data_IF_511658639564
#
_entry.id   IF_511658639564
#
_cell.length_a   1.000
_cell.length_b   1.000
_cell.length_c   1.000
_cell.angle_alpha   90.00
_cell.angle_beta   90.00
_cell.angle_gamma   90.00
#
_symmetry.space_group_name_H-M   'P 1'
#
loop_
_entity.id
_entity.type
_entity.pdbx_description
1 polymer ?
#
# COMPACT_ATOMS: atom_id res chain seq x y z
N UNK A 1 30.82 -20.79 47.33
CA UNK A 1 31.63 -20.10 46.68
C UNK A 1 30.91 -18.90 45.85
N UNK A 2 30.83 -17.80 46.14
CA UNK A 2 31.46 -16.48 45.94
C UNK A 2 32.39 -16.50 44.90
N UNK A 3 32.41 -15.37 43.65
CA UNK A 3 33.13 -14.34 43.56
C UNK A 3 32.69 -13.50 42.17
N UNK A 4 31.89 -12.26 42.11
CA UNK A 4 31.56 -11.35 41.67
C UNK A 4 33.37 -10.49 41.86
N UNK A 5 33.31 -8.95 41.08
CA UNK A 5 33.13 -8.43 40.19
C UNK A 5 33.82 -7.97 39.00
N UNK A 6 34.01 -7.32 37.58
CA UNK A 6 34.84 -6.74 37.27
C UNK A 6 34.25 -5.36 37.01
N UNK A 7 34.39 -3.98 37.18
CA UNK A 7 33.71 -3.05 37.40
C UNK A 7 34.80 -1.65 35.83
N UNK A 8 34.50 -1.11 35.51
CA UNK A 8 35.28 0.20 34.81
C UNK A 8 34.23 0.60 33.88
N UNK A 9 33.12 1.73 34.05
CA UNK A 9 33.83 3.08 34.39
C UNK A 9 34.45 4.23 33.32
N UNK A 10 33.44 4.79 32.30
CA UNK A 10 34.17 6.09 31.97
C UNK A 10 32.96 6.93 31.74
N UNK A 11 31.72 7.30 32.09
CA UNK A 11 31.46 9.00 32.06
C UNK A 11 32.14 10.10 31.06
N UNK A 12 31.24 10.33 30.07
CA UNK A 12 31.45 12.24 29.89
C UNK A 12 30.11 12.96 29.85
N UNK A 13 29.99 13.91 30.49
CA UNK A 13 28.25 14.96 30.73
C UNK A 13 29.00 16.07 29.44
N UNK A 14 27.77 16.87 29.00
CA UNK A 14 27.95 18.15 28.44
C UNK A 14 26.32 18.71 28.69
N UNK A 15 26.16 19.51 29.49
CA UNK A 15 25.77 20.89 29.45
C UNK A 15 24.41 21.76 28.66
N UNK A 16 23.72 22.41 28.64
CA UNK A 16 23.76 22.77 29.81
C UNK A 16 23.74 24.71 29.40
N UNK A 17 22.68 25.74 29.26
CA UNK A 17 22.88 26.85 29.75
C UNK A 17 23.56 27.72 28.44
N UNK A 18 22.13 29.03 28.53
CA UNK A 18 22.21 30.39 28.34
C UNK A 18 23.22 31.56 27.32
N UNK A 19 22.66 32.53 26.86
CA UNK A 19 23.32 33.36 26.30
C UNK A 19 23.80 34.67 26.73
N UNK A 20 24.38 35.79 26.46
CA UNK A 20 23.94 37.12 26.02
C UNK A 20 24.12 37.99 24.39
N UNK A 21 23.48 38.69 24.60
CA UNK A 21 23.44 40.38 24.19
C UNK A 21 24.73 40.46 22.67
N UNK A 22 24.02 40.86 21.80
CA UNK A 22 23.78 42.06 20.97
C UNK A 22 25.36 42.33 20.46
N UNK A 23 25.64 42.77 19.20
CA UNK A 23 26.99 43.79 18.62
C UNK A 23 26.02 44.19 17.31
N UNK A 24 26.15 45.90 17.48
CA UNK A 24 25.70 46.66 15.90
C UNK A 24 25.63 46.51 14.58
N UNK A 25 24.47 47.53 13.76
CA UNK A 25 24.63 47.29 12.24
C UNK A 25 25.64 47.80 11.86
N UNK A 26 26.52 47.16 11.17
CA UNK A 26 27.19 47.41 10.16
C UNK A 26 26.36 47.88 8.67
N UNK A 27 26.34 49.07 8.06
CA UNK A 27 26.00 49.61 6.56
C UNK A 27 26.71 49.26 5.80
N UNK A 28 26.18 48.34 4.79
CA UNK A 28 26.41 48.07 3.43
C UNK A 28 26.36 49.00 2.71
N UNK A 29 27.29 49.62 1.76
CA UNK A 29 27.54 50.33 0.87
C UNK A 29 26.41 49.85 -0.20
N UNK A 30 25.74 51.21 -1.08
CA UNK A 30 25.04 50.85 -2.29
C UNK A 30 25.86 50.04 -3.57
N UNK A 31 24.90 49.11 -3.80
CA UNK A 31 25.24 48.41 -5.27
C UNK A 31 25.25 50.10 -6.34
N UNK A 32 26.29 49.97 -7.34
CA UNK A 32 26.05 50.37 -8.49
C UNK A 32 25.04 50.07 -9.57
N UNK A 33 24.56 50.62 -9.91
CA UNK A 33 23.58 50.14 -11.49
C UNK A 33 23.90 49.12 -12.53
N UNK A 34 22.81 48.18 -12.44
CA UNK A 34 23.65 47.38 -13.69
C UNK A 34 22.54 47.26 -14.35
N UNK A 35 22.34 46.94 -15.85
CA UNK A 35 21.25 47.37 -17.03
C UNK A 35 19.60 46.73 -16.81
N UNK A 36 18.59 46.85 -16.64
CA UNK A 36 17.61 46.03 -16.84
C UNK A 36 17.86 45.24 -17.88
N UNK A 37 17.00 44.03 -17.81
CA UNK A 37 16.76 42.67 -18.46
C UNK A 37 15.54 43.47 -19.52
N UNK A 38 15.64 43.05 -20.88
CA UNK A 38 14.94 43.15 -21.77
C UNK A 38 13.85 42.03 -21.64
N UNK A 39 12.58 42.73 -21.44
CA UNK A 39 11.31 41.94 -21.79
C UNK A 39 11.09 41.28 -22.81
N UNK A 40 11.34 40.75 -23.15
CA UNK A 40 10.66 39.35 -24.74
C UNK A 40 9.23 39.87 -24.46
N UNK A 41 8.33 39.82 -25.73
CA UNK A 41 6.72 39.75 -25.34
C UNK A 41 6.76 38.24 -25.12
N UNK A 42 5.51 38.49 -24.63
CA UNK A 42 4.98 37.26 -24.39
C UNK A 42 4.31 36.26 -25.55
N UNK A 43 4.89 35.04 -25.42
CA UNK A 43 4.35 33.71 -26.39
C UNK A 43 2.40 33.36 -25.74
N UNK A 44 2.19 33.93 -26.81
CA UNK A 44 0.59 33.32 -26.87
C UNK A 44 0.30 31.41 -26.21
N UNK A 45 -0.50 31.23 -25.37
CA UNK A 45 -0.53 30.11 -25.34
C UNK A 45 -1.38 29.32 -26.76
N UNK A 46 -0.52 28.65 -27.69
CA UNK A 46 -1.46 28.27 -28.14
C UNK A 46 -2.52 26.84 -27.61
N UNK A 47 -3.71 27.03 -28.08
CA UNK A 47 -5.29 26.25 -27.42
C UNK A 47 -4.12 24.78 -27.33
N UNK A 48 -4.25 24.20 -26.61
CA UNK A 48 -3.88 22.81 -26.11
C UNK A 48 -4.93 21.91 -27.17
N UNK A 49 -4.13 20.55 -27.73
CA UNK A 49 -4.85 20.22 -28.28
C UNK A 49 -6.12 19.26 -27.05
N UNK A 50 -7.84 18.76 -27.45
CA UNK A 50 -8.19 18.47 -26.45
C UNK A 50 -7.80 17.30 -25.62
N UNK A 51 -7.34 17.16 -24.97
CA UNK A 51 -6.75 15.66 -23.99
C UNK A 51 -8.29 15.02 -24.10
N UNK A 52 -8.14 14.08 -24.91
CA UNK A 52 -8.78 13.12 -24.99
C UNK A 52 -9.39 12.83 -23.70
N UNK A 53 -10.19 12.53 -23.13
CA UNK A 53 -10.97 12.17 -21.53
C UNK A 53 -10.72 10.80 -21.66
N UNK A 54 -9.97 9.68 -20.82
CA UNK A 54 -9.77 8.56 -21.17
C UNK A 54 -11.26 7.68 -20.49
N UNK A 55 -11.51 6.97 -21.71
CA UNK A 55 -12.79 6.12 -21.81
C UNK A 55 -13.09 5.14 -20.80
N UNK A 56 -13.69 5.23 -19.51
CA UNK A 56 -13.57 4.49 -18.37
C UNK A 56 -14.04 3.09 -18.78
N UNK A 57 -12.87 2.28 -18.63
CA UNK A 57 -12.39 1.07 -18.89
C UNK A 57 -13.82 0.25 -18.44
N UNK A 58 -14.81 -0.40 -19.04
CA UNK A 58 -16.15 -1.36 -18.41
C UNK A 58 -15.42 -2.45 -17.07
N UNK A 59 -16.25 -1.94 -16.44
CA UNK A 59 -15.91 -2.97 -15.28
C UNK A 59 -16.03 -4.10 -15.10
N UNK A 60 -15.25 -5.41 -14.75
CA UNK A 60 -15.46 -6.78 -14.75
C UNK A 60 -16.66 -7.13 -14.27
N UNK A 61 -17.16 -8.04 -14.56
CA UNK A 61 -18.23 -8.84 -13.92
C UNK A 61 -17.91 -9.26 -13.11
N UNK A 62 -18.81 -9.90 -11.53
CA UNK A 62 -18.09 -10.13 -10.79
C UNK A 62 -18.99 -11.87 -11.01
N UNK A 63 -18.09 -13.19 -10.97
CA UNK A 63 -18.45 -14.09 -10.86
C UNK A 63 -19.46 -14.57 -9.97
N UNK A 64 -21.13 -15.10 -10.37
CA UNK A 64 -21.55 -15.52 -9.60
C UNK A 64 -21.32 -17.32 -9.02
N UNK A 65 -21.08 -17.80 -9.77
CA UNK A 65 -20.66 -19.50 -9.10
C UNK A 65 -19.23 -19.30 -9.19
N UNK A 66 -18.44 -19.97 -8.08
CA UNK A 66 -17.53 -20.68 -7.64
C UNK A 66 -16.49 -20.69 -8.31
N UNK A 67 -15.56 -20.56 -8.55
CA UNK A 67 -14.66 -21.63 -9.18
C UNK A 67 -14.42 -22.56 -9.07
N UNK A 68 -13.63 -23.96 -9.80
CA UNK A 68 -13.20 -25.33 -9.22
C UNK A 68 -11.83 -24.89 -8.89
N UNK A 69 -11.72 -25.57 -7.45
CA UNK A 69 -10.55 -25.56 -6.33
C UNK A 69 -10.98 -23.88 -5.36
N UNK A 70 -11.91 -23.12 -5.47
CA UNK A 70 -12.06 -22.36 -4.70
C UNK A 70 -12.12 -22.56 -3.28
N UNK A 71 -11.02 -22.32 -2.42
CA UNK A 71 -11.41 -22.22 -0.83
C UNK A 71 -12.04 -21.66 -0.21
N UNK A 72 -12.08 -20.66 -0.28
CA UNK A 72 -12.69 -19.14 0.25
C UNK A 72 -13.13 -17.98 -0.71
N UNK A 73 -14.17 -17.39 -0.38
CA UNK A 73 -14.57 -15.68 -0.74
C UNK A 73 -15.21 -14.88 -0.26
N UNK A 74 -14.87 -13.54 -0.47
CA UNK A 74 -15.85 -12.78 0.16
C UNK A 74 -15.99 -11.19 -0.90
N UNK A 75 -17.20 -11.01 -0.90
CA UNK A 75 -17.63 -10.43 -1.38
C UNK A 75 -17.38 -8.64 -0.92
N UNK A 76 -16.85 -7.57 -0.61
CA UNK A 76 -17.12 -6.87 -0.36
C UNK A 76 -17.42 -5.41 -1.23
N UNK A 77 -17.35 -4.50 -0.26
CA UNK A 77 -18.65 -3.02 -0.06
C UNK A 77 -17.33 -2.27 0.54
N UNK A 78 -18.53 -1.05 0.98
CA UNK A 78 -18.12 -0.14 2.22
C UNK A 78 -17.71 -0.40 3.46
N UNK A 79 -17.62 -2.00 3.62
CA UNK A 79 -17.28 -2.72 4.84
C UNK A 79 -16.23 -3.52 4.83
N UNK A 80 -15.59 -3.84 5.78
CA UNK A 80 -14.57 -5.17 5.70
C UNK A 80 -15.16 -6.33 5.99
N UNK A 81 -14.55 -7.59 5.54
CA UNK A 81 -15.66 -8.29 4.78
C UNK A 81 -14.65 -9.78 5.57
N UNK A 82 -15.20 -10.81 5.82
CA UNK A 82 -14.20 -11.74 6.70
C UNK A 82 -14.90 -13.09 6.01
N UNK A 83 -14.35 -14.01 4.86
CA UNK A 83 -14.33 -15.17 4.59
C UNK A 83 -13.90 -16.44 6.07
N UNK A 84 -14.21 -17.49 5.73
CA UNK A 84 -13.66 -18.63 6.45
C UNK A 84 -14.41 -19.81 5.63
N UNK A 85 -13.06 -20.78 5.98
CA UNK A 85 -13.12 -22.07 5.69
C UNK A 85 -12.12 -23.09 6.25
N UNK A 86 -13.02 -24.40 5.93
CA UNK A 86 -12.09 -25.51 6.74
C UNK A 86 -11.45 -26.13 5.10
N UNK A 87 -10.37 -25.87 4.80
CA UNK A 87 -9.92 -26.47 3.45
C UNK A 87 -8.79 -27.75 3.59
N UNK A 88 -8.39 -28.62 2.81
CA UNK A 88 -7.27 -29.54 3.08
C UNK A 88 -6.32 -29.64 1.61
N UNK A 89 -5.63 -28.86 1.96
CA UNK A 89 -4.38 -28.10 0.96
C UNK A 89 -3.20 -29.65 0.67
N UNK A 90 -3.33 -29.16 -0.52
CA UNK A 90 -2.31 -30.41 -1.41
C UNK A 90 -1.03 -29.77 -1.31
N UNK A 91 -0.56 -28.67 -0.57
CA UNK A 91 0.91 -28.32 -0.30
C UNK A 91 1.63 -27.44 -1.77
N UNK A 92 0.48 -27.42 -2.24
CA UNK A 92 1.30 -26.39 -3.78
C UNK A 92 0.66 -25.09 -3.35
N UNK A 93 1.23 -24.00 -4.38
CA UNK A 93 1.14 -22.70 -4.33
C UNK A 93 -0.30 -22.58 -4.41
N UNK A 94 -1.23 -21.16 -3.74
CA UNK A 94 -2.33 -21.15 -3.82
C UNK A 94 -2.48 -19.73 -4.19
N UNK A 95 -3.63 -19.39 -5.02
CA UNK A 95 -3.64 -18.26 -6.12
C UNK A 95 -4.69 -17.44 -5.14
N UNK A 96 -4.65 -16.26 -4.68
CA UNK A 96 -5.48 -14.94 -4.55
C UNK A 96 -5.90 -14.31 -5.74
N UNK A 97 -7.11 -14.04 -6.00
CA UNK A 97 -7.66 -13.36 -6.78
C UNK A 97 -9.02 -11.92 -6.27
N UNK A 98 -8.34 -11.14 -6.86
CA UNK A 98 -9.08 -9.76 -6.31
C UNK A 98 -9.76 -8.95 -7.93
N UNK A 99 -11.48 -9.09 -7.60
CA UNK A 99 -11.88 -8.85 -8.61
C UNK A 99 -12.73 -7.15 -8.48
N UNK A 100 -12.50 -6.18 -8.61
CA UNK A 100 -12.67 -4.47 -8.61
C UNK A 100 -14.19 -4.55 -9.07
N UNK A 101 -14.88 -4.51 -8.69
CA UNK A 101 -16.27 -4.04 -9.31
C UNK A 101 -16.62 -2.06 -9.38
N UNK A 102 -15.47 -1.70 -8.75
CA UNK A 102 -15.28 -0.10 -9.16
C UNK A 102 -14.03 0.51 -9.14
N UNK A 103 -14.00 1.76 -10.30
CA UNK A 103 -13.03 2.32 -10.54
C UNK A 103 -12.24 3.07 -9.51
N UNK A 104 -12.86 3.31 -8.56
CA UNK A 104 -11.88 4.12 -7.30
C UNK A 104 -11.68 3.47 -5.89
N UNK A 105 -10.88 3.48 -4.96
CA UNK A 105 -10.85 3.19 -3.76
C UNK A 105 -9.45 1.52 -3.88
N UNK A 106 -9.63 1.37 -2.70
CA UNK A 106 -8.60 0.09 -2.57
C UNK A 106 -8.84 -0.87 -1.54
N UNK A 107 -8.20 -1.91 -1.87
CA UNK A 107 -8.62 -3.23 -1.18
C UNK A 107 -7.52 -3.57 -0.70
N UNK A 108 -7.19 -3.91 0.73
CA UNK A 108 -6.10 -4.42 1.68
C UNK A 108 -6.74 -6.06 1.67
N UNK A 109 -5.96 -6.97 1.64
CA UNK A 109 -6.42 -8.36 1.62
C UNK A 109 -5.58 -8.86 2.59
N UNK A 110 -6.10 -9.78 3.23
CA UNK A 110 -5.23 -10.57 4.40
C UNK A 110 -5.42 -11.75 4.52
N UNK A 111 -4.88 -12.83 4.23
CA UNK A 111 -4.71 -14.51 4.22
C UNK A 111 -4.38 -15.02 5.36
N UNK A 112 -4.95 -16.10 6.14
CA UNK A 112 -4.38 -17.04 7.33
C UNK A 112 -4.92 -18.01 7.16
N UNK A 113 -4.03 -19.03 7.28
CA UNK A 113 -4.34 -20.20 7.45
C UNK A 113 -3.77 -21.04 8.53
N UNK A 114 -4.45 -22.02 9.61
CA UNK A 114 -4.13 -22.03 10.75
C UNK A 114 -3.75 -21.22 11.80
N UNK A 115 -4.41 -19.69 11.74
CA UNK A 115 -3.86 -18.65 12.39
C UNK A 115 -2.20 -17.88 12.39
N UNK A 116 -1.75 -18.10 11.21
CA UNK A 116 -0.44 -17.42 10.76
C UNK A 116 -0.73 -17.01 9.69
N UNK A 117 -0.38 -15.88 9.45
CA UNK A 117 -0.76 -14.71 8.27
C UNK A 117 0.54 -15.42 6.78
N UNK A 118 -0.11 -15.84 6.07
CA UNK A 118 0.46 -16.00 4.79
C UNK A 118 0.42 -15.26 3.34
N UNK A 119 -0.51 -14.09 3.14
CA UNK A 119 -0.49 -12.89 2.84
C UNK A 119 -1.15 -11.91 3.03
N UNK A 120 -0.04 -10.21 2.69
CA UNK A 120 -0.79 -9.32 2.97
C UNK A 120 -0.73 -8.35 1.89
N UNK A 121 -1.51 -7.90 1.56
CA UNK A 121 -1.58 -7.21 -0.17
C UNK A 121 -2.64 -5.83 -0.36
N UNK A 122 -2.30 -4.97 -0.63
CA UNK A 122 -3.24 -4.22 -0.77
C UNK A 122 -3.02 -3.74 -2.52
N UNK A 123 -4.11 -3.27 -2.88
CA UNK A 123 -4.18 -3.13 -4.47
C UNK A 123 -5.65 -2.03 -4.75
N UNK A 124 -5.54 -0.87 -5.73
CA UNK A 124 -6.12 0.17 -6.71
C UNK A 124 -7.14 -0.33 -6.98
N UNK A 125 -8.09 -0.10 -6.86
CA UNK A 125 -9.34 -0.64 -8.45
C UNK A 125 -9.90 0.37 -9.19
N UNK A 126 -8.53 1.30 -9.67
CA UNK A 126 -8.49 2.06 -10.90
C UNK A 126 -7.46 1.85 -11.88
N UNK A 127 -7.05 0.61 -11.62
CA UNK A 127 -6.30 0.14 -13.03
C UNK A 127 -6.79 -0.89 -13.78
N UNK A 128 -5.89 -2.06 -14.59
CA UNK A 128 -6.34 -2.79 -14.56
C UNK A 128 -7.18 -4.33 -13.83
N UNK A 129 -8.02 -4.78 -14.90
CA UNK A 129 -8.79 -5.45 -13.96
C UNK A 129 -8.51 -6.59 -13.46
N UNK A 130 -6.93 -6.56 -12.91
CA UNK A 130 -6.01 -7.77 -12.24
C UNK A 130 -5.69 -7.81 -11.19
N UNK A 131 -5.65 -9.14 -10.83
CA UNK A 131 -4.57 -10.16 -10.09
C UNK A 131 -3.48 -9.51 -9.99
N UNK A 132 -3.22 -10.43 -8.51
CA UNK A 132 -1.89 -10.52 -7.87
C UNK A 132 -1.30 -11.86 -6.91
N UNK A 133 -0.37 -12.60 -7.87
CA UNK A 133 0.11 -13.72 -6.81
C UNK A 133 1.24 -13.69 -6.40
N UNK A 134 0.68 -13.98 -5.13
CA UNK A 134 2.47 -14.07 -4.31
C UNK A 134 2.10 -15.73 -3.67
N UNK A 135 3.39 -16.26 -3.84
CA UNK A 135 3.61 -17.88 -3.24
C UNK A 135 3.49 -18.15 -2.10
N UNK A 136 2.18 -18.16 -1.90
CA UNK A 136 1.87 -18.71 -0.19
C UNK A 136 2.12 -20.16 -0.07
N UNK A 137 2.86 -21.39 -0.13
CA UNK A 137 2.65 -22.76 -0.01
C UNK A 137 2.26 -22.64 0.97
N UNK A 138 0.97 -23.28 1.37
CA UNK A 138 0.65 -23.95 2.80
C UNK A 138 0.87 -25.15 2.83
N UNK A 139 0.99 -25.73 4.20
CA UNK A 139 1.81 -27.08 4.11
C UNK A 139 1.00 -27.95 3.87
N UNK A 140 0.92 -29.12 3.49
CA UNK A 140 -0.21 -29.64 3.38
C UNK A 140 -0.62 -30.16 4.73
N UNK A 141 -2.21 -30.53 4.48
CA UNK A 141 -2.95 -30.99 5.34
C UNK A 141 -4.45 -29.86 5.89
N UNK A 142 -5.30 -30.68 6.60
CA UNK A 142 -6.58 -29.67 6.99
C UNK A 142 -6.16 -28.30 8.01
N UNK A 143 -6.41 -27.13 7.06
CA UNK A 143 -6.37 -26.23 7.91
C UNK A 143 -7.56 -25.31 8.33
N UNK A 144 -7.68 -24.68 8.82
CA UNK A 144 -8.50 -23.36 9.03
C UNK A 144 -8.12 -22.08 8.31
N UNK A 145 -8.94 -21.50 7.35
CA UNK A 145 -8.86 -20.28 6.28
C UNK A 145 -9.21 -18.96 6.98
N UNK A 146 -8.69 -18.42 7.45
CA UNK A 146 -9.61 -16.62 7.28
C UNK A 146 -8.68 -16.02 5.78
N UNK A 147 -9.89 -15.37 5.54
CA UNK A 147 -9.92 -14.02 4.25
C UNK A 147 -10.48 -12.87 5.30
N UNK A 148 -9.32 -11.74 5.55
CA UNK A 148 -10.23 -10.46 5.63
C UNK A 148 -10.10 -9.50 4.20
N UNK A 149 -10.88 -9.18 4.14
CA UNK A 149 -10.83 -7.83 2.78
C UNK A 149 -11.13 -6.67 3.29
N UNK A 150 -10.36 -5.69 3.11
CA UNK A 150 -10.36 -4.18 4.04
C UNK A 150 -10.48 -3.52 2.79
N UNK A 151 -11.79 -2.60 2.05
CA UNK A 151 -11.94 -1.99 1.49
C UNK A 151 -11.83 -0.83 2.14
N UNK A 152 -11.39 0.15 1.06
CA UNK A 152 -11.62 1.93 1.25
C UNK A 152 -11.64 3.09 -0.01
N UNK A 153 -11.99 4.08 0.17
CA UNK A 153 -12.21 4.67 -1.11
C UNK A 153 -13.41 4.49 -2.15
N UNK A 154 -14.36 3.81 -1.48
CA UNK A 154 -15.34 3.43 -2.22
C UNK A 154 -15.24 2.17 -2.84
N UNK A 155 -14.19 1.35 -2.54
CA UNK A 155 -13.68 0.16 -3.51
C UNK A 155 -15.09 -0.90 -3.01
N UNK A 156 -15.36 -1.70 -4.28
CA UNK A 156 -16.58 -2.80 -4.17
C UNK A 156 -15.87 -3.90 -5.29
N UNK A 157 -16.16 -5.04 -4.98
CA UNK A 157 -15.83 -6.49 -5.18
C UNK A 157 -15.83 -7.50 -5.00
N UNK A 158 -15.00 -8.42 -5.43
CA UNK A 158 -15.25 -10.17 -4.86
C UNK A 158 -13.29 -10.16 -4.72
N UNK A 159 -13.44 -10.89 -3.33
CA UNK A 159 -12.10 -11.94 -3.70
C UNK A 159 -12.02 -13.41 -3.28
N UNK A 160 -11.38 -14.13 -3.98
CA UNK A 160 -10.78 -15.55 -3.43
C UNK A 160 -9.81 -16.04 -3.67
N UNK A 161 -10.13 -17.39 -3.21
CA UNK A 161 -8.70 -18.19 -3.28
C UNK A 161 -8.65 -19.58 -3.29
N UNK A 162 -7.57 -19.87 -4.29
CA UNK A 162 -7.64 -21.22 -5.21
C UNK A 162 -6.24 -21.72 -4.37
N UNK A 163 -6.44 -23.28 -4.20
CA UNK A 163 -5.78 -24.11 -4.17
C UNK A 163 -4.91 -24.69 -5.26
N UNK A 164 -3.97 -23.87 -5.76
CA UNK A 164 -2.96 -24.27 -6.97
C UNK A 164 -2.60 -23.10 -7.27
N UNK A 165 -2.10 -23.43 -8.78
CA UNK A 165 -1.44 -22.39 -9.66
C UNK A 165 -2.72 -22.75 -10.74
N UNK A 166 -3.31 -21.11 -11.33
CA UNK A 166 -4.57 -21.44 -12.59
C UNK A 166 -3.58 -20.94 -13.92
#
# INVERSE_FOLDING_TARGET
MKRLPAVLVLALAAAGCTGPTATAPTEPAAPASAPAPAISPAATPEAGEPTESPTPHPLPSIPAEPVPGEVVRATFGATTTVGRAEHRFSGRPVSYHVLCASHDGEVAVELWAGGQEMIGSTNACGGEPFFTVEDASFGSGTKQVELRVQPSGGAEGLVYVVDGEI
#
